data_IF_867120936267
#
_entry.id   IF_867120936267
#
_cell.length_a   1.000
_cell.length_b   1.000
_cell.length_c   1.000
_cell.angle_alpha   90.00
_cell.angle_beta   90.00
_cell.angle_gamma   90.00
#
_symmetry.space_group_name_H-M   'P 1'
#
loop_
_entity.id
_entity.type
_entity.pdbx_description
1 polymer ?
#
# COMPACT_ATOMS: atom_id res chain seq x y z
N UNK A 1 -80.49 -9.25 -30.05
CA UNK A 1 -80.24 -9.66 -29.09
C UNK A 1 -78.63 -10.05 -28.44
N UNK A 2 -77.78 -10.46 -29.50
CA UNK A 2 -76.46 -10.72 -29.23
C UNK A 2 -75.68 -9.91 -28.10
N UNK A 3 -75.91 -8.62 -28.50
CA UNK A 3 -74.95 -7.16 -27.68
C UNK A 3 -75.29 -7.32 -26.31
N UNK A 4 -76.74 -7.35 -26.04
CA UNK A 4 -76.94 -7.42 -24.70
C UNK A 4 -76.26 -8.31 -23.53
N UNK A 5 -76.38 -10.07 -24.33
CA UNK A 5 -75.45 -11.02 -23.29
C UNK A 5 -74.06 -11.35 -23.12
N UNK A 6 -73.29 -10.31 -24.45
CA UNK A 6 -72.06 -9.76 -24.49
C UNK A 6 -71.93 -9.08 -22.95
N UNK A 7 -72.44 -7.81 -23.10
CA UNK A 7 -72.35 -6.81 -22.17
C UNK A 7 -72.29 -7.32 -20.56
N UNK A 8 -73.45 -8.21 -20.92
CA UNK A 8 -73.63 -8.93 -19.28
C UNK A 8 -72.34 -9.79 -19.01
N UNK A 9 -71.72 -10.41 -19.68
CA UNK A 9 -70.75 -11.78 -19.81
C UNK A 9 -69.63 -10.28 -19.65
N UNK A 10 -69.53 -9.37 -20.24
CA UNK A 10 -68.22 -8.66 -19.92
C UNK A 10 -68.53 -7.62 -18.66
N UNK A 11 -69.46 -7.63 -17.81
CA UNK A 11 -69.51 -6.81 -16.21
C UNK A 11 -69.14 -8.07 -15.54
N UNK A 12 -69.70 -8.95 -15.73
CA UNK A 12 -69.55 -10.16 -15.00
C UNK A 12 -68.07 -10.80 -14.31
N UNK A 13 -67.74 -10.75 -15.58
CA UNK A 13 -65.53 -10.39 -15.68
C UNK A 13 -65.10 -9.51 -14.93
N UNK A 14 -65.82 -8.28 -15.39
CA UNK A 14 -65.43 -6.82 -14.60
C UNK A 14 -65.23 -7.17 -13.31
N UNK A 15 -66.99 -7.53 -12.63
CA UNK A 15 -66.89 -7.12 -10.95
C UNK A 15 -65.49 -8.18 -10.45
N UNK A 16 -65.94 -9.74 -11.19
CA UNK A 16 -64.80 -10.74 -10.80
C UNK A 16 -63.63 -10.26 -10.52
N UNK A 17 -62.69 -9.56 -11.31
CA UNK A 17 -61.63 -9.04 -11.64
C UNK A 17 -61.24 -7.37 -10.45
N UNK A 18 -62.21 -7.38 -9.99
CA UNK A 18 -62.41 -6.24 -8.83
C UNK A 18 -62.02 -6.98 -7.80
N UNK A 19 -63.23 -8.33 -7.66
CA UNK A 19 -63.16 -9.19 -6.58
C UNK A 19 -61.91 -9.58 -6.23
N UNK A 20 -60.99 -10.31 -7.48
CA UNK A 20 -59.76 -10.41 -7.15
C UNK A 20 -58.83 -9.12 -6.71
N UNK A 21 -58.45 -7.99 -7.27
CA UNK A 21 -58.37 -7.01 -6.65
C UNK A 21 -58.02 -6.28 -5.73
N UNK A 22 -59.52 -6.26 -5.54
CA UNK A 22 -59.45 -6.10 -3.80
C UNK A 22 -59.48 -7.04 -2.35
N UNK A 23 -59.40 -8.42 -2.76
CA UNK A 23 -58.80 -9.66 -1.88
C UNK A 23 -57.21 -9.41 -2.44
N UNK A 24 -56.43 -9.03 -3.89
CA UNK A 24 -55.30 -8.98 -3.78
C UNK A 24 -54.55 -7.93 -2.92
N UNK A 25 -55.10 -6.67 -2.83
CA UNK A 25 -54.79 -5.30 -1.72
C UNK A 25 -55.47 -5.82 -0.20
N UNK A 26 -55.55 -7.04 0.64
CA UNK A 26 -55.95 -7.35 1.59
C UNK A 26 -57.48 -6.54 2.25
N UNK A 27 -58.23 -6.58 1.22
CA UNK A 27 -59.85 -6.32 1.24
C UNK A 27 -60.38 -7.79 2.04
N UNK A 28 -61.49 -8.49 2.96
CA UNK A 28 -62.02 -9.50 2.77
C UNK A 28 -63.58 -9.66 2.53
N UNK A 29 -63.84 -9.43 1.45
CA UNK A 29 -65.22 -9.55 0.87
C UNK A 29 -66.35 -10.67 1.37
N UNK A 30 -67.94 -10.35 1.31
CA UNK A 30 -68.30 -11.14 2.71
C UNK A 30 -68.17 -12.65 1.75
N UNK A 31 -68.48 -13.91 2.48
CA UNK A 31 -68.07 -15.12 1.47
C UNK A 31 -69.46 -15.76 1.04
N UNK A 32 -70.46 -14.41 1.11
CA UNK A 32 -71.52 -14.98 0.11
C UNK A 32 -72.05 -14.49 -1.41
N UNK A 33 -71.16 -13.37 -1.42
CA UNK A 33 -70.55 -12.50 -2.51
C UNK A 33 -70.13 -13.09 -3.71
N UNK A 34 -68.61 -13.60 -2.95
CA UNK A 34 -67.63 -14.87 -3.64
C UNK A 34 -68.32 -16.17 -4.04
N UNK A 35 -69.12 -16.63 -3.40
CA UNK A 35 -69.73 -17.81 -3.98
C UNK A 35 -70.53 -17.15 -4.81
N UNK A 36 -71.61 -16.23 -4.57
CA UNK A 36 -72.53 -16.01 -6.08
C UNK A 36 -71.18 -15.72 -7.27
N UNK A 37 -70.47 -15.04 -7.24
CA UNK A 37 -69.74 -14.81 -8.44
C UNK A 37 -69.00 -15.99 -9.45
N UNK A 38 -68.47 -16.60 -8.10
CA UNK A 38 -67.48 -17.77 -8.39
C UNK A 38 -68.53 -18.91 -9.49
N UNK A 39 -70.03 -18.71 -9.11
CA UNK A 39 -70.51 -19.41 -9.59
C UNK A 39 -71.27 -18.99 -10.60
N UNK A 40 -71.26 -17.87 -10.79
CA UNK A 40 -72.06 -16.87 -11.58
C UNK A 40 -70.91 -16.88 -13.14
N UNK A 41 -69.59 -16.81 -12.52
CA UNK A 41 -68.53 -17.05 -13.80
C UNK A 41 -67.72 -18.33 -14.02
N UNK A 42 -68.56 -19.48 -13.48
CA UNK A 42 -68.25 -20.79 -13.91
C UNK A 42 -66.76 -21.28 -13.38
N UNK A 43 -66.16 -20.55 -12.19
CA UNK A 43 -65.17 -20.20 -11.67
C UNK A 43 -64.84 -21.05 -10.44
N UNK A 44 -63.72 -21.80 -9.59
CA UNK A 44 -63.40 -22.36 -8.65
C UNK A 44 -62.60 -21.32 -7.52
N UNK A 45 -62.80 -22.03 -6.31
CA UNK A 45 -62.13 -21.49 -5.00
C UNK A 45 -60.61 -21.47 -5.60
N UNK A 46 -59.96 -22.26 -6.12
CA UNK A 46 -58.37 -22.65 -7.15
C UNK A 46 -58.24 -21.76 -7.77
N UNK A 47 -59.37 -21.43 -8.49
CA UNK A 47 -58.82 -20.37 -9.51
C UNK A 47 -58.98 -18.71 -8.81
N UNK A 48 -59.60 -18.45 -8.10
CA UNK A 48 -59.54 -17.28 -7.37
C UNK A 48 -58.33 -17.43 -6.76
N UNK A 49 -57.96 -18.04 -5.74
CA UNK A 49 -56.58 -18.10 -5.23
C UNK A 49 -55.84 -17.67 -6.08
N UNK A 50 -55.07 -18.25 -7.79
CA UNK A 50 -54.28 -18.20 -8.65
C UNK A 50 -54.49 -16.62 -8.80
N UNK A 51 -55.62 -16.95 -9.44
CA UNK A 51 -55.88 -15.16 -9.85
C UNK A 51 -55.59 -13.71 -8.74
N UNK A 52 -55.85 -14.02 -7.48
CA UNK A 52 -55.31 -13.00 -6.62
C UNK A 52 -53.96 -13.26 -6.58
N UNK A 53 -52.95 -14.30 -6.38
CA UNK A 53 -51.38 -14.18 -6.15
C UNK A 53 -51.03 -14.05 -7.40
N UNK A 54 -51.57 -14.18 -9.11
CA UNK A 54 -51.32 -13.39 -9.63
C UNK A 54 -50.92 -11.31 -10.00
N UNK A 55 -52.63 -11.62 -9.08
CA UNK A 55 -52.60 -9.76 -9.27
C UNK A 55 -51.44 -8.97 -7.91
N UNK A 56 -51.28 -10.12 -6.83
CA UNK A 56 -50.50 -9.82 -6.05
C UNK A 56 -49.12 -9.53 -6.46
N UNK A 57 -48.29 -10.66 -7.56
CA UNK A 57 -47.32 -10.35 -8.15
C UNK A 57 -47.35 -8.97 -9.00
N UNK A 58 -48.18 -8.84 -10.04
CA UNK A 58 -48.22 -7.72 -10.97
C UNK A 58 -48.30 -6.78 -10.23
N UNK A 59 -48.75 -6.67 -9.04
CA UNK A 59 -48.84 -5.28 -7.86
C UNK A 59 -47.23 -4.88 -7.58
N UNK A 60 -46.89 -5.89 -7.32
CA UNK A 60 -45.20 -5.54 -6.71
C UNK A 60 -44.46 -5.19 -8.09
N UNK A 61 -44.23 -5.78 -8.86
CA UNK A 61 -43.66 -6.02 -10.39
C UNK A 61 -43.72 -4.53 -10.96
N UNK A 62 -45.45 -3.24 -10.79
CA UNK A 62 -45.84 -2.70 -11.21
C UNK A 62 -45.12 -1.32 -10.15
N UNK A 63 -44.70 -1.46 -8.82
CA UNK A 63 -44.09 -1.04 -7.73
C UNK A 63 -42.90 -0.98 -8.12
N UNK A 64 -42.41 -1.82 -8.31
CA UNK A 64 -40.46 -1.97 -9.04
C UNK A 64 -40.78 -1.20 -10.04
N UNK A 65 -41.88 -1.28 -11.19
CA UNK A 65 -41.45 -0.66 -12.71
C UNK A 65 -41.67 1.23 -12.09
N UNK A 66 -42.40 1.59 -11.02
CA UNK A 66 -42.69 2.63 -11.04
C UNK A 66 -41.65 3.54 -10.14
N UNK A 67 -40.56 2.81 -8.98
CA UNK A 67 -39.35 3.23 -8.77
C UNK A 67 -38.43 3.23 -9.56
N UNK A 68 -38.23 2.60 -11.21
CA UNK A 68 -37.61 3.02 -12.24
C UNK A 68 -36.67 4.25 -12.14
N UNK A 69 -37.55 5.38 -12.60
CA UNK A 69 -37.11 6.79 -12.83
C UNK A 69 -36.57 7.42 -11.55
N UNK A 70 -37.10 7.04 -10.16
CA UNK A 70 -36.37 7.61 -9.60
C UNK A 70 -34.64 7.09 -9.25
N UNK A 71 -34.39 5.78 -9.37
CA UNK A 71 -33.07 5.41 -9.74
C UNK A 71 -32.16 5.77 -10.84
N UNK A 72 -33.09 5.78 -12.24
CA UNK A 72 -32.63 6.52 -12.95
C UNK A 72 -32.00 7.99 -13.07
N UNK A 73 -32.71 8.50 -12.30
CA UNK A 73 -32.57 10.35 -11.32
C UNK A 73 -31.54 10.56 -10.87
N UNK A 74 -31.29 9.14 -9.91
CA UNK A 74 -30.41 9.14 -8.75
C UNK A 74 -28.90 8.28 -9.35
N UNK A 75 -29.04 7.63 -10.60
CA UNK A 75 -27.89 7.30 -11.24
C UNK A 75 -27.63 8.48 -12.18
N UNK A 76 -28.19 9.13 -13.01
CA UNK A 76 -27.83 10.43 -13.73
C UNK A 76 -27.35 11.71 -12.63
N UNK A 77 -27.54 11.82 -11.61
CA UNK A 77 -26.94 12.33 -10.45
C UNK A 77 -25.53 12.13 -9.90
N UNK A 78 -25.50 10.95 -9.77
CA UNK A 78 -23.90 9.97 -9.59
C UNK A 78 -22.66 10.10 -10.58
N UNK A 79 -23.75 10.11 -11.46
CA UNK A 79 -22.94 10.03 -13.08
C UNK A 79 -22.61 11.64 -13.61
N UNK A 80 -23.13 12.75 -12.54
CA UNK A 80 -22.90 14.00 -12.86
C UNK A 80 -21.51 14.48 -11.97
N UNK A 81 -21.59 13.83 -10.92
CA UNK A 81 -20.75 13.81 -9.67
C UNK A 81 -19.53 13.26 -9.76
N UNK A 82 -19.35 12.22 -10.33
CA UNK A 82 -18.14 11.17 -10.95
C UNK A 82 -17.64 12.08 -12.42
N UNK A 83 -17.98 12.36 -13.22
CA UNK A 83 -17.82 13.57 -14.36
C UNK A 83 -17.17 14.55 -13.60
N UNK A 84 -17.45 15.38 -12.97
CA UNK A 84 -17.11 16.07 -12.34
C UNK A 84 -15.91 16.32 -11.53
N UNK A 85 -15.97 15.38 -10.86
CA UNK A 85 -14.66 14.73 -9.66
C UNK A 85 -13.65 14.31 -10.75
N UNK A 86 -14.01 13.81 -12.15
CA UNK A 86 -13.02 13.28 -13.28
C UNK A 86 -12.28 14.13 -13.74
N UNK A 87 -13.07 15.15 -13.85
CA UNK A 87 -12.15 16.60 -14.11
C UNK A 87 -11.38 17.44 -13.80
N UNK A 88 -11.74 17.22 -12.18
CA UNK A 88 -10.92 18.30 -11.26
C UNK A 88 -10.12 17.44 -11.20
N UNK A 89 -9.11 16.17 -11.02
CA UNK A 89 -8.38 15.18 -11.02
C UNK A 89 -7.16 15.32 -12.28
N UNK A 90 -8.08 15.16 -13.63
CA UNK A 90 -7.15 15.60 -14.59
C UNK A 90 -6.66 17.02 -14.80
N UNK A 91 -7.10 18.07 -14.21
CA UNK A 91 -7.10 19.81 -13.84
C UNK A 91 -5.92 19.66 -13.36
N UNK A 92 -5.71 19.24 -11.98
CA UNK A 92 -5.24 18.95 -11.02
C UNK A 92 -3.92 18.02 -11.85
N UNK A 93 -3.92 16.80 -11.93
CA UNK A 93 -2.90 16.08 -12.95
C UNK A 93 -2.14 17.08 -13.63
N UNK A 94 -2.51 18.06 -14.32
CA UNK A 94 -1.78 18.81 -15.44
C UNK A 94 -1.31 19.61 -14.83
N UNK A 95 -1.93 20.12 -13.75
CA UNK A 95 -1.42 21.36 -12.94
C UNK A 95 0.19 20.96 -12.61
N UNK A 96 -0.02 19.45 -11.75
CA UNK A 96 0.92 18.54 -11.06
C UNK A 96 2.66 18.61 -11.98
N UNK A 97 2.22 17.99 -13.13
CA UNK A 97 2.98 18.09 -13.97
C UNK A 97 3.78 19.39 -14.85
N UNK A 98 2.88 20.51 -14.91
CA UNK A 98 3.40 21.45 -15.42
C UNK A 98 4.25 22.17 -14.28
N UNK A 99 3.89 21.66 -13.14
CA UNK A 99 4.77 22.63 -12.40
C UNK A 99 5.83 21.67 -11.62
N UNK A 100 5.99 20.21 -11.58
CA UNK A 100 6.80 19.48 -10.88
C UNK A 100 7.74 19.15 -12.55
N UNK A 101 7.36 19.68 -13.62
CA UNK A 101 8.08 18.68 -14.88
C UNK A 101 9.39 19.52 -15.01
N UNK A 102 9.45 20.72 -14.88
CA UNK A 102 10.57 22.08 -14.73
C UNK A 102 11.52 21.88 -13.66
N UNK A 103 10.69 21.60 -12.60
CA UNK A 103 12.08 21.16 -11.09
C UNK A 103 12.51 20.01 -11.66
N UNK A 104 11.94 19.00 -12.14
CA UNK A 104 13.01 17.70 -12.49
C UNK A 104 14.34 18.19 -13.60
N UNK A 105 13.78 19.18 -14.27
CA UNK A 105 14.45 19.15 -15.60
C UNK A 105 15.55 20.45 -14.67
N UNK A 106 15.47 21.22 -13.91
CA UNK A 106 16.29 22.48 -13.34
C UNK A 106 17.09 21.22 -12.42
N UNK A 107 16.79 20.41 -11.68
CA UNK A 107 17.15 19.56 -10.61
C UNK A 107 18.51 18.80 -11.26
N UNK A 108 17.94 18.19 -12.97
CA UNK A 108 19.27 17.64 -13.62
C UNK A 108 20.33 18.30 -14.23
N UNK A 109 19.94 19.61 -14.09
CA UNK A 109 20.67 20.55 -14.79
C UNK A 109 22.03 21.10 -13.50
N UNK A 110 21.47 20.90 -11.95
CA UNK A 110 22.24 21.30 -10.68
C UNK A 110 23.23 20.27 -10.65
N UNK A 111 22.37 18.92 -10.63
CA UNK A 111 23.31 17.78 -10.10
C UNK A 111 24.32 17.72 -11.61
N UNK A 112 23.90 17.48 -13.04
CA UNK A 112 25.14 17.73 -13.67
C UNK A 112 26.27 18.77 -13.40
N UNK A 113 25.66 20.18 -13.07
CA UNK A 113 26.84 21.49 -13.09
C UNK A 113 27.57 20.57 -11.62
N UNK A 114 27.03 19.83 -9.96
CA UNK A 114 27.67 19.70 -9.04
C UNK A 114 28.77 18.24 -9.95
N UNK A 115 28.13 17.68 -10.54
CA UNK A 115 29.05 16.54 -11.02
C UNK A 115 30.40 16.77 -12.05
N UNK A 116 29.91 17.69 -13.22
CA UNK A 116 31.16 18.61 -14.06
C UNK A 116 31.91 19.62 -12.86
N UNK A 117 31.52 20.24 -11.66
CA UNK A 117 32.40 21.06 -10.80
C UNK A 117 33.32 20.05 -9.64
N UNK A 118 32.70 18.40 -9.59
CA UNK A 118 33.49 17.22 -9.02
C UNK A 118 34.63 16.93 -9.52
N UNK A 119 34.30 16.85 -10.78
CA UNK A 119 35.24 16.23 -12.13
C UNK A 119 36.36 17.42 -12.05
N UNK A 120 36.06 18.46 -12.37
CA UNK A 120 37.17 19.87 -12.47
C UNK A 120 37.91 19.68 -10.80
N UNK A 121 37.31 19.42 -9.89
CA UNK A 121 37.96 19.67 -8.64
C UNK A 121 39.27 18.54 -8.67
N UNK A 122 38.69 17.36 -9.46
CA UNK A 122 39.66 16.00 -9.22
C UNK A 122 40.66 16.12 -10.27
N UNK A 123 40.89 16.66 -11.19
CA UNK A 123 40.93 17.52 -12.73
C UNK A 123 42.55 18.69 -11.87
N UNK A 124 41.53 19.17 -11.32
CA UNK A 124 43.35 20.16 -10.41
C UNK A 124 43.73 19.79 -9.35
N UNK A 125 42.90 18.76 -8.86
CA UNK A 125 44.14 17.64 -7.85
C UNK A 125 44.99 16.70 -8.41
N UNK A 126 44.51 16.05 -9.84
CA UNK A 126 46.04 15.38 -10.14
C UNK A 126 46.24 16.60 -10.96
N UNK A 127 46.41 17.26 -11.58
CA UNK A 127 47.25 18.41 -12.76
C UNK A 127 47.97 19.00 -12.18
N UNK A 128 47.78 18.91 -10.40
CA UNK A 128 48.69 19.81 -9.51
C UNK A 128 50.07 19.47 -9.95
N UNK A 129 51.13 20.36 -10.19
CA UNK A 129 52.44 20.35 -10.49
C UNK A 129 53.28 20.43 -9.41
N UNK A 130 53.17 20.84 -7.97
CA UNK A 130 53.74 20.36 -6.94
C UNK A 130 53.83 18.91 -6.50
N UNK A 131 55.09 18.52 -6.98
CA UNK A 131 55.75 17.67 -6.39
C UNK A 131 55.54 16.51 -4.86
N UNK A 132 55.79 17.46 -4.05
CA UNK A 132 55.59 17.65 -2.54
C UNK A 132 54.31 17.43 -2.16
N UNK A 133 53.33 17.97 -2.08
CA UNK A 133 51.62 17.98 -2.71
C UNK A 133 51.24 16.31 -2.97
N UNK A 134 51.60 15.82 -3.94
CA UNK A 134 51.22 14.89 -4.42
C UNK A 134 51.83 13.73 -3.46
N UNK A 135 52.72 13.96 -3.64
CA UNK A 135 53.36 12.53 -2.54
C UNK A 135 52.93 12.55 -1.22
N UNK A 136 52.58 13.43 -0.36
CA UNK A 136 52.05 13.64 1.61
C UNK A 136 50.58 13.69 0.75
N UNK A 137 50.07 13.52 -0.18
CA UNK A 137 48.75 13.05 -0.57
C UNK A 137 48.68 11.40 -0.71
N UNK A 138 49.46 11.42 -1.55
CA UNK A 138 49.44 9.29 -1.60
C UNK A 138 49.71 9.16 -0.83
N UNK A 139 50.94 9.32 -0.01
CA UNK A 139 51.37 8.66 1.60
C UNK A 139 50.17 8.37 2.43
N UNK A 140 49.13 9.97 2.62
CA UNK A 140 47.93 9.61 3.03
C UNK A 140 46.87 8.59 2.90
N UNK A 141 46.45 8.58 1.61
CA UNK A 141 45.97 7.60 0.83
C UNK A 141 46.09 6.36 1.45
N UNK A 142 47.37 5.86 1.47
CA UNK A 142 47.83 4.28 1.72
C UNK A 142 47.70 4.29 3.34
N UNK A 143 48.45 5.37 4.10
CA UNK A 143 47.62 5.03 5.52
C UNK A 143 46.30 4.96 5.44
N UNK A 144 45.23 5.69 5.16
CA UNK A 144 44.18 5.71 4.84
C UNK A 144 43.22 4.01 5.24
N UNK A 145 44.06 3.33 3.47
CA UNK A 145 43.71 2.07 3.17
C UNK A 145 44.09 1.27 4.14
N UNK A 146 45.31 1.20 4.48
CA UNK A 146 45.96 0.38 5.78
C UNK A 146 44.70 0.42 6.81
N UNK A 147 44.43 1.30 7.24
CA UNK A 147 43.87 1.90 7.96
C UNK A 147 42.54 1.14 7.83
N UNK A 148 41.62 1.48 7.20
CA UNK A 148 40.58 0.90 6.37
C UNK A 148 40.61 -0.58 6.62
N UNK A 149 41.36 -1.16 5.98
CA UNK A 149 41.64 -2.41 6.32
C UNK A 149 41.82 -3.06 7.17
N UNK A 150 42.97 -2.46 8.43
CA UNK A 150 42.74 -3.50 9.34
C UNK A 150 41.52 -2.55 10.54
N UNK A 151 40.97 -1.83 10.38
CA UNK A 151 39.84 -1.52 11.04
C UNK A 151 38.55 -2.34 10.62
N UNK A 152 38.34 -3.17 9.02
CA UNK A 152 37.90 -3.97 9.10
C UNK A 152 38.32 -5.40 9.40
N UNK A 153 39.09 -5.72 9.67
CA UNK A 153 40.19 -6.81 10.03
C UNK A 153 39.81 -7.02 11.45
N UNK A 154 40.11 -6.31 12.52
CA UNK A 154 39.61 -6.19 13.49
C UNK A 154 38.48 -6.49 13.62
N UNK A 155 37.36 -5.60 13.43
CA UNK A 155 35.83 -5.69 13.22
C UNK A 155 35.58 -7.22 13.02
N UNK A 156 36.10 -7.85 12.12
CA UNK A 156 35.39 -9.23 11.29
C UNK A 156 36.01 -10.07 12.49
N UNK A 157 37.19 -10.25 12.95
CA UNK A 157 37.83 -10.91 14.63
C UNK A 157 36.58 -10.41 15.79
N UNK A 158 36.85 -9.74 15.81
CA UNK A 158 36.26 -9.16 17.09
C UNK A 158 34.35 -10.40 17.03
N UNK A 159 33.91 -9.93 15.96
CA UNK A 159 32.35 -10.54 15.17
C UNK A 159 32.67 -12.23 15.61
N UNK A 160 33.73 -12.38 14.93
CA UNK A 160 34.28 -14.02 14.79
C UNK A 160 34.25 -14.45 16.69
N UNK A 161 35.15 -13.82 17.44
CA UNK A 161 35.24 -14.03 19.02
C UNK A 161 34.05 -13.72 19.42
N UNK A 162 32.91 -12.64 19.14
CA UNK A 162 31.81 -12.59 19.67
C UNK A 162 30.53 -14.12 19.57
N UNK A 163 30.85 -14.83 18.80
CA UNK A 163 29.86 -15.55 18.14
C UNK A 163 30.84 -17.24 18.90
N UNK A 164 32.05 -17.38 18.78
CA UNK A 164 32.31 -18.13 19.63
C UNK A 164 31.92 -18.00 21.22
N UNK A 165 32.14 -16.75 21.95
CA UNK A 165 31.62 -16.64 23.62
C UNK A 165 30.32 -17.24 23.45
N UNK A 166 29.43 -16.89 22.57
CA UNK A 166 27.80 -16.80 22.41
C UNK A 166 27.65 -18.41 22.34
N UNK A 167 28.37 -19.28 21.57
CA UNK A 167 28.62 -20.45 21.53
C UNK A 167 29.05 -21.26 22.96
N UNK A 168 30.20 -20.95 23.61
CA UNK A 168 30.80 -21.21 24.95
C UNK A 168 29.40 -21.01 25.82
N UNK A 169 28.74 -19.92 26.21
CA UNK A 169 27.55 -19.62 26.86
C UNK A 169 26.93 -20.39 26.55
N UNK A 170 26.17 -20.97 25.43
CA UNK A 170 25.32 -22.25 25.20
C UNK A 170 25.32 -23.31 25.48
N UNK A 171 26.66 -23.76 25.53
CA UNK A 171 27.37 -25.00 25.76
C UNK A 171 27.18 -25.31 27.27
N UNK A 172 27.94 -24.05 27.66
CA UNK A 172 27.81 -23.88 29.24
C UNK A 172 26.68 -23.73 30.32
N UNK A 173 25.35 -23.40 29.19
CA UNK A 173 23.84 -23.95 29.43
C UNK A 173 22.73 -24.92 29.36
N UNK A 174 23.52 -25.94 28.79
CA UNK A 174 23.09 -27.20 28.64
C UNK A 174 24.06 -28.47 29.49
N UNK A 175 25.41 -27.54 29.81
CA UNK A 175 26.43 -28.95 30.65
C UNK A 175 25.79 -29.23 32.09
N UNK A 176 25.81 -30.58 32.16
CA UNK A 176 25.26 -31.28 33.64
C UNK A 176 26.83 -31.28 34.53
N UNK A 177 27.75 -31.19 34.32
CA UNK A 177 28.99 -31.07 34.87
C UNK A 177 29.39 -29.34 35.27
N UNK A 178 29.05 -29.20 37.07
CA UNK A 178 29.38 -28.26 37.35
C UNK A 178 30.81 -27.55 37.04
N UNK A 179 31.94 -28.27 37.28
CA UNK A 179 33.45 -27.99 36.69
C UNK A 179 33.71 -27.60 35.44
N UNK A 180 32.82 -28.25 33.90
CA UNK A 180 33.13 -28.36 33.07
C UNK A 180 31.91 -26.97 32.60
N UNK A 181 30.65 -26.61 32.86
CA UNK A 181 29.98 -25.19 32.65
C UNK A 181 30.54 -24.36 33.29
N UNK A 182 31.84 -24.11 34.20
CA UNK A 182 32.60 -23.65 34.93
C UNK A 182 33.92 -22.87 33.73
N UNK A 183 34.36 -23.72 33.75
CA UNK A 183 35.04 -23.76 32.57
C UNK A 183 34.90 -22.86 31.14
N UNK A 184 33.56 -23.58 30.55
CA UNK A 184 32.97 -23.14 29.39
C UNK A 184 32.90 -21.94 29.72
N UNK A 185 32.09 -21.12 31.31
CA UNK A 185 31.63 -19.73 30.97
C UNK A 185 33.10 -18.47 31.27
N UNK A 186 33.96 -19.17 31.54
CA UNK A 186 35.27 -18.82 31.99
C UNK A 186 36.21 -18.50 30.41
N UNK A 187 36.00 -19.50 29.50
CA UNK A 187 36.24 -19.56 28.05
C UNK A 187 35.63 -18.33 27.77
N UNK A 188 34.10 -18.01 27.36
CA UNK A 188 33.14 -17.60 27.07
C UNK A 188 33.68 -15.91 27.33
N UNK A 189 34.54 -15.58 28.99
CA UNK A 189 34.67 -14.24 29.26
C UNK A 189 36.14 -13.92 28.66
N UNK A 190 36.76 -14.99 28.07
CA UNK A 190 38.14 -14.69 27.87
C UNK A 190 37.69 -14.07 25.99
N UNK A 191 37.01 -14.75 25.23
CA UNK A 191 36.42 -14.14 24.19
C UNK A 191 35.89 -13.22 24.09
N UNK A 192 34.91 -12.68 25.27
CA UNK A 192 34.63 -11.30 25.31
C UNK A 192 35.51 -10.26 25.59
N UNK A 193 36.71 -10.22 26.22
CA UNK A 193 37.42 -9.38 26.65
C UNK A 193 38.47 -9.42 25.40
N UNK A 194 38.73 -10.33 24.76
CA UNK A 194 39.50 -10.42 23.76
C UNK A 194 39.04 -9.51 22.26
N UNK A 195 37.69 -9.54 21.85
CA UNK A 195 36.50 -9.02 21.33
C UNK A 195 36.44 -7.73 21.49
N UNK A 196 36.30 -7.16 22.86
CA UNK A 196 36.63 -5.90 23.32
C UNK A 196 37.78 -5.38 22.73
N UNK A 197 39.22 -5.95 22.84
CA UNK A 197 40.09 -5.38 23.09
C UNK A 197 40.62 -5.30 21.14
N UNK A 198 40.07 -6.07 20.47
CA UNK A 198 39.78 -5.39 19.08
C UNK A 198 38.64 -4.52 18.86
N UNK A 199 37.76 -4.46 19.75
CA UNK A 199 36.80 -3.03 19.00
C UNK A 199 37.39 -1.94 19.43
N UNK A 200 38.23 -1.66 20.76
CA UNK A 200 38.48 -0.91 20.85
C UNK A 200 40.37 0.02 20.05
N UNK A 201 40.77 -1.43 19.52
CA UNK A 201 41.31 -1.07 18.17
C UNK A 201 40.96 -0.69 17.08
N UNK A 202 39.92 -0.97 16.71
CA UNK A 202 39.14 -0.55 15.44
C UNK A 202 38.58 0.83 16.22
N UNK A 203 38.16 0.83 16.96
CA UNK A 203 37.57 2.32 17.48
C UNK A 203 39.05 3.75 17.42
N UNK A 204 40.16 3.13 17.58
CA UNK A 204 41.23 3.97 17.58
C UNK A 204 41.59 4.50 15.64
N UNK A 205 41.59 3.02 15.06
CA UNK A 205 41.97 3.38 13.69
C UNK A 205 40.85 3.96 13.03
N UNK A 206 39.36 4.07 13.20
CA UNK A 206 38.07 4.98 13.00
C UNK A 206 38.68 6.36 13.41
N UNK A 207 38.93 6.58 14.42
CA UNK A 207 39.37 7.55 14.70
C UNK A 207 40.87 8.31 14.05
N UNK A 208 42.11 7.39 13.70
CA UNK A 208 42.87 7.86 12.71
C UNK A 208 42.23 8.44 11.41
N UNK A 209 41.69 7.35 11.03
CA UNK A 209 40.67 7.83 9.85
C UNK A 209 40.23 8.99 9.72
N UNK A 210 39.70 9.46 10.39
CA UNK A 210 39.08 10.74 10.72
C UNK A 210 39.87 11.82 10.56
N UNK A 211 40.84 11.89 10.92
CA UNK A 211 41.97 12.72 10.96
C UNK A 211 42.72 12.35 9.84
N UNK A 212 43.23 11.75 8.98
CA UNK A 212 43.55 11.73 7.74
C UNK A 212 42.90 11.96 7.04
N UNK A 213 41.49 11.60 6.91
CA UNK A 213 40.23 12.35 5.89
C UNK A 213 40.25 13.88 6.14
N UNK A 214 40.63 14.44 7.05
CA UNK A 214 40.68 15.78 7.32
C UNK A 214 42.04 16.51 6.99
N UNK A 215 42.92 15.83 7.28
CA UNK A 215 44.60 16.03 6.49
C UNK A 215 44.15 15.75 4.85
N UNK A 216 43.40 14.73 4.36
CA UNK A 216 43.29 15.01 2.74
C UNK A 216 42.79 15.82 2.09
N UNK A 217 41.79 16.39 2.90
CA UNK A 217 41.31 17.73 2.38
C UNK A 217 41.74 18.68 2.62
N UNK A 218 42.25 19.02 3.72
CA UNK A 218 43.19 20.15 3.74
C UNK A 218 44.38 20.06 2.32
N UNK A 219 44.89 19.11 1.93
CA UNK A 219 45.97 18.83 1.26
C UNK A 219 45.58 18.95 -0.38
N UNK A 220 44.32 18.55 -0.49
CA UNK A 220 43.50 18.91 -1.70
C UNK A 220 42.89 20.23 -1.87
N UNK A 221 42.81 20.87 -0.66
CA UNK A 221 42.27 22.17 -0.87
C UNK A 221 43.41 23.29 -1.31
N UNK A 222 44.64 22.76 -0.92
CA UNK A 222 46.19 23.48 -1.00
C UNK A 222 46.65 23.33 -2.31
N UNK A 223 46.30 22.11 -2.87
CA UNK A 223 46.61 21.39 -4.10
C UNK A 223 45.71 22.41 -5.22
N UNK A 224 44.57 23.19 -5.07
CA UNK A 224 42.97 23.57 -5.72
C UNK A 224 43.36 25.03 -5.98
N UNK A 225 44.71 25.53 -4.82
CA UNK A 225 44.96 26.54 -4.91
C UNK A 225 45.82 26.75 -5.42
N UNK A 226 46.94 26.17 -5.57
CA UNK A 226 48.71 26.18 -6.23
C UNK A 226 48.14 26.60 -8.01
#
# INVERSE_FOLDING_TARGET
MVGMQRQRAEQKRGHYRELVAAIASGSEPSPTEIEQLLTETQKSVDDLRRDVEKQQHRAKLKASVASIPGFEAERAAIDAQIAAADKKLAESESQHEETVHPLHLRRREVDQAISDGEAARRELVSSCEDADLRRELEDINQQLQRAGESTRDYKDSAGRLDRMAAYEHEVAGHELIKSEAARHREQAVTYETEAESLRRKAKKLEKLQADLAKRCEEIEQQMRRS
#
